data_IF_474503192921
#
_entry.id   IF_474503192921
#
_cell.length_a   1.000
_cell.length_b   1.000
_cell.length_c   1.000
_cell.angle_alpha   90.00
_cell.angle_beta   90.00
_cell.angle_gamma   90.00
#
_symmetry.space_group_name_H-M   'P 1'
#
loop_
_entity.id
_entity.type
_entity.pdbx_description
1 polymer ?
#
# COMPACT_ATOMS: atom_id res chain seq x y z
N UNK A 1 0.66 -3.84 -14.65
CA UNK A 1 0.55 -4.36 -12.94
C UNK A 1 1.25 -3.26 -12.12
N UNK A 2 3.10 -2.95 -12.55
CA UNK A 2 3.55 -2.20 -11.45
C UNK A 2 3.19 -0.50 -11.51
N UNK A 3 1.93 -0.07 -12.89
CA UNK A 3 1.94 1.35 -12.67
C UNK A 3 0.88 1.15 -11.73
N UNK A 4 -0.05 0.06 -12.15
CA UNK A 4 -1.40 0.05 -11.02
C UNK A 4 -1.21 -0.42 -9.26
N UNK A 5 0.31 -1.09 -8.78
CA UNK A 5 0.49 -1.03 -7.85
C UNK A 5 0.87 0.10 -6.99
N UNK A 6 1.70 0.86 -7.82
CA UNK A 6 1.87 2.45 -7.83
C UNK A 6 0.76 3.16 -7.14
N UNK A 7 -0.40 3.23 -8.06
CA UNK A 7 -1.74 3.72 -7.88
C UNK A 7 -2.21 3.54 -6.66
N UNK A 8 -2.50 2.26 -6.38
CA UNK A 8 -2.78 1.81 -5.24
C UNK A 8 -2.20 2.14 -3.93
N UNK A 9 -0.40 2.11 -4.18
CA UNK A 9 -0.34 3.01 -3.01
C UNK A 9 -0.45 4.29 -2.62
N UNK A 10 -0.67 4.75 -3.94
CA UNK A 10 -0.59 6.44 -4.03
C UNK A 10 -2.07 6.88 -3.53
N UNK A 11 -3.01 6.11 -3.62
CA UNK A 11 -4.66 6.54 -3.39
C UNK A 11 -4.32 5.74 -1.85
N UNK A 12 -3.36 4.52 -0.96
CA UNK A 12 -4.00 4.34 0.00
C UNK A 12 -2.95 5.67 0.81
N UNK A 13 -2.32 6.12 0.68
CA UNK A 13 -1.38 7.09 1.12
C UNK A 13 -2.40 8.47 1.29
N UNK A 14 -3.15 8.65 0.33
CA UNK A 14 -4.14 9.82 0.51
C UNK A 14 -5.23 9.60 1.56
N UNK A 15 -5.75 8.46 1.55
CA UNK A 15 -6.35 7.99 2.78
C UNK A 15 -5.85 8.00 3.82
N UNK A 16 -5.12 7.84 4.26
CA UNK A 16 -4.09 7.85 5.61
C UNK A 16 -3.60 8.83 5.99
N UNK A 17 -3.52 10.29 4.87
CA UNK A 17 -3.22 11.59 5.62
C UNK A 17 -4.72 12.27 5.99
N UNK A 18 -5.96 11.46 4.93
CA UNK A 18 -7.13 12.42 5.40
C UNK A 18 -7.42 11.98 6.49
N UNK A 19 -7.50 10.20 7.07
CA UNK A 19 -7.77 10.16 7.98
C UNK A 19 -7.75 10.86 9.06
N UNK A 20 -6.97 11.10 10.05
CA UNK A 20 -7.20 12.48 11.03
C UNK A 20 -6.72 13.68 10.37
N UNK A 21 -6.63 13.70 9.75
CA UNK A 21 -7.44 15.46 8.83
C UNK A 21 -9.25 16.07 9.16
N UNK A 22 -9.66 14.88 9.11
CA UNK A 22 -11.41 14.82 8.50
C UNK A 22 -12.03 14.42 9.76
N UNK A 23 -11.21 13.54 10.58
CA UNK A 23 -12.27 12.23 11.76
C UNK A 23 -11.21 12.54 12.92
N UNK A 24 -12.15 12.15 13.72
CA UNK A 24 -11.37 11.99 15.30
C UNK A 24 -10.75 10.38 15.13
N UNK A 25 -9.98 9.84 16.23
CA UNK A 25 -10.02 8.46 16.44
C UNK A 25 -11.32 7.94 17.47
N UNK A 26 -12.22 8.04 17.59
CA UNK A 26 -13.34 7.37 18.07
C UNK A 26 -14.48 7.36 17.08
N UNK A 27 -14.21 7.80 16.08
CA UNK A 27 -15.37 8.25 14.61
C UNK A 27 -15.20 7.01 13.80
N UNK A 28 -16.13 6.51 13.12
CA UNK A 28 -15.98 5.13 11.91
C UNK A 28 -15.46 5.68 10.46
N UNK A 29 -15.77 7.02 10.47
CA UNK A 29 -14.74 7.38 9.32
C UNK A 29 -13.72 7.27 9.24
N UNK A 30 -12.55 7.57 10.68
CA UNK A 30 -11.43 7.52 10.64
C UNK A 30 -11.33 6.04 10.43
N UNK A 31 -11.60 5.34 11.03
CA UNK A 31 -11.38 3.47 10.87
C UNK A 31 -11.66 3.11 9.81
N UNK A 32 -12.64 3.34 9.15
CA UNK A 32 -12.92 3.33 7.33
C UNK A 32 -11.89 3.57 6.76
N UNK A 33 -11.32 4.98 6.69
CA UNK A 33 -10.23 5.64 5.63
C UNK A 33 -8.87 4.66 6.21
N UNK A 34 -8.47 4.46 7.67
CA UNK A 34 -7.36 3.58 7.75
C UNK A 34 -7.77 2.20 7.39
N UNK A 35 -8.72 1.40 7.15
CA UNK A 35 -8.49 0.14 7.08
C UNK A 35 -8.41 0.01 5.52
N UNK A 36 -9.28 1.26 4.54
CA UNK A 36 -8.93 1.41 3.13
C UNK A 36 -7.82 1.63 2.54
N UNK A 37 -6.93 2.30 3.37
CA UNK A 37 -5.15 2.38 3.48
C UNK A 37 -4.63 1.30 3.50
N UNK A 38 -4.91 0.81 4.44
CA UNK A 38 -4.44 -0.54 4.79
C UNK A 38 -4.77 -1.63 4.05
N UNK A 39 -5.69 -1.98 3.30
CA UNK A 39 -6.24 -2.58 2.26
C UNK A 39 -5.51 -2.02 1.22
N UNK A 40 -5.20 -1.22 0.96
CA UNK A 40 -4.84 -0.66 -0.85
C UNK A 40 -3.48 -0.85 -0.54
N UNK A 41 -2.24 -0.60 0.56
CA UNK A 41 -1.24 -0.77 0.42
C UNK A 41 -1.03 -2.18 0.92
N UNK A 42 -1.41 -3.23 1.95
CA UNK A 42 -1.14 -4.05 2.35
C UNK A 42 -1.37 -5.16 1.36
N UNK A 43 -2.54 -5.29 0.69
CA UNK A 43 -3.42 -6.55 0.20
C UNK A 43 -3.22 -6.22 -1.56
N UNK A 44 -3.60 -5.37 -1.80
CA UNK A 44 -4.00 -4.69 -3.59
C UNK A 44 -2.75 -4.52 -4.01
N UNK A 45 -1.61 -3.76 -3.15
CA UNK A 45 -0.22 -3.71 -4.26
C UNK A 45 0.64 -4.66 -4.10
N UNK A 46 0.51 -5.34 -3.06
CA UNK A 46 1.30 -6.32 -2.60
C UNK A 46 0.79 -7.64 -4.25
N UNK A 47 -0.42 -7.77 -3.77
CA UNK A 47 -0.80 -8.58 -4.89
C UNK A 47 -0.22 -8.63 -6.95
N UNK A 48 -0.37 -6.80 -7.01
CA UNK A 48 0.16 -6.68 -8.19
C UNK A 48 1.78 -6.36 -8.13
N UNK A 49 2.31 -5.88 -7.20
CA UNK A 49 3.55 -6.25 -7.05
C UNK A 49 4.22 -8.04 -7.27
N UNK A 50 3.67 -8.93 -6.76
CA UNK A 50 3.86 -10.41 -6.77
C UNK A 50 2.86 -10.95 -8.28
N UNK A 51 2.08 -10.19 -8.61
CA UNK A 51 2.06 -10.88 -10.35
C UNK A 51 2.91 -9.56 -11.09
N UNK A 52 3.51 -9.00 -11.35
CA UNK A 52 4.67 -8.14 -11.70
C UNK A 52 5.97 -8.76 -12.12
N UNK A 53 5.87 -9.33 -10.28
CA UNK A 53 7.27 -10.39 -10.23
C UNK A 53 7.48 -11.85 -10.80
N UNK A 54 6.51 -12.46 -10.99
CA UNK A 54 5.76 -13.53 -11.78
C UNK A 54 5.77 -13.25 -13.35
N UNK A 55 5.59 -12.24 -14.25
CA UNK A 55 5.46 -11.89 -15.30
C UNK A 55 7.04 -11.54 -15.74
N UNK A 56 7.58 -10.99 -14.65
CA UNK A 56 9.34 -10.40 -14.74
C UNK A 56 10.19 -11.69 -15.00
N UNK A 57 10.28 -12.65 -14.36
CA UNK A 57 10.77 -13.72 -13.96
C UNK A 57 10.64 -14.35 -15.32
N UNK A 58 9.21 -14.88 -15.62
CA UNK A 58 8.76 -15.16 -17.12
C UNK A 58 10.05 -14.62 -17.87
N UNK A 59 9.67 -13.27 -17.97
CA UNK A 59 10.47 -12.62 -19.24
C UNK A 59 11.75 -12.81 -18.96
N UNK A 60 12.68 -13.05 -17.89
CA UNK A 60 13.81 -13.08 -18.01
C UNK A 60 14.30 -14.17 -17.78
N UNK A 61 13.17 -15.49 -18.59
CA UNK A 61 13.77 -16.60 -19.10
C UNK A 61 13.97 -16.79 -20.53
N UNK A 62 13.50 -15.57 -21.12
CA UNK A 62 13.97 -15.81 -22.60
C UNK A 62 14.81 -15.13 -23.02
N UNK A 63 15.53 -15.75 -23.90
CA UNK A 63 17.03 -15.67 -24.24
C UNK A 63 17.49 -14.30 -24.57
N UNK A 64 16.24 -13.62 -25.01
CA UNK A 64 16.90 -12.05 -25.14
C UNK A 64 16.25 -10.78 -24.29
N UNK A 65 16.59 -11.37 -23.03
CA UNK A 65 16.16 -10.36 -21.79
C UNK A 65 17.26 -8.95 -21.22
N UNK A 66 16.63 -8.11 -21.44
CA UNK A 66 17.85 -6.86 -20.95
C UNK A 66 16.57 -6.30 -19.78
N UNK A 67 17.25 -6.14 -18.67
CA UNK A 67 16.79 -5.62 -17.28
C UNK A 67 16.50 -4.13 -17.82
N UNK A 68 15.12 -3.65 -17.34
CA UNK A 68 14.85 -1.98 -17.57
C UNK A 68 15.03 -1.79 -15.66
N UNK A 69 16.39 -0.72 -15.34
CA UNK A 69 16.87 -0.27 -14.13
C UNK A 69 15.71 0.66 -13.65
N UNK A 70 14.81 1.59 -14.67
CA UNK A 70 13.51 2.26 -14.13
C UNK A 70 12.79 1.91 -13.32
N UNK A 71 12.30 0.23 -13.94
CA UNK A 71 11.12 -0.25 -13.57
C UNK A 71 11.63 -1.24 -12.03
N UNK A 72 12.60 -1.78 -12.48
CA UNK A 72 13.38 -2.12 -11.06
C UNK A 72 13.51 -1.08 -9.33
N UNK A 73 13.91 0.21 -9.60
CA UNK A 73 13.99 1.40 -9.04
C UNK A 73 12.19 1.14 -8.64
N UNK A 74 11.48 1.15 -9.51
CA UNK A 74 10.22 1.82 -9.07
C UNK A 74 9.32 0.71 -8.10
N UNK A 75 10.25 -0.52 -9.02
CA UNK A 75 9.13 -1.26 -7.93
C UNK A 75 9.91 -1.86 -6.33
N UNK A 76 11.24 -1.31 -6.39
CA UNK A 76 11.79 -1.29 -4.91
C UNK A 76 10.79 -0.32 -4.26
N UNK A 77 10.51 1.51 -4.30
CA UNK A 77 9.95 2.26 -4.28
C UNK A 77 8.77 2.10 -3.99
N UNK A 78 7.92 1.24 -4.26
CA UNK A 78 6.51 1.10 -4.86
C UNK A 78 6.26 -0.17 -3.01
N UNK A 79 7.33 -1.36 -3.52
CA UNK A 79 7.49 -2.08 -2.02
C UNK A 79 7.69 -1.42 -1.02
N UNK A 80 8.61 -0.86 -1.00
CA UNK A 80 8.99 0.07 0.74
C UNK A 80 8.32 0.93 0.97
N UNK A 81 7.28 2.00 0.11
CA UNK A 81 6.22 3.21 0.26
C UNK A 81 5.02 2.02 0.73
N UNK A 82 4.94 0.78 0.28
CA UNK A 82 3.48 0.33 0.28
C UNK A 82 3.80 -0.42 1.69
N UNK A 83 4.79 -0.98 2.25
CA UNK A 83 5.14 -1.62 3.58
C UNK A 83 5.23 -0.23 4.73
N UNK A 84 5.57 0.75 4.78
CA UNK A 84 5.75 1.77 5.79
C UNK A 84 4.20 1.99 5.75
N UNK A 85 3.55 2.25 4.73
CA UNK A 85 1.84 2.63 4.66
C UNK A 85 1.08 1.55 5.40
N UNK A 86 1.35 0.23 5.59
CA UNK A 86 0.61 -0.37 6.24
C UNK A 86 1.01 -0.41 7.44
N UNK A 87 2.32 0.35 8.52
CA UNK A 87 2.53 0.34 9.08
C UNK A 87 1.72 1.65 10.09
N UNK A 88 1.64 2.55 9.07
CA UNK A 88 1.07 3.66 9.53
C UNK A 88 -0.37 3.46 9.44
N UNK A 89 -1.09 2.74 8.52
CA UNK A 89 -2.67 1.96 8.88
C UNK A 89 -2.52 1.36 9.61
N UNK A 90 -1.89 0.72 10.26
CA UNK A 90 -2.11 -0.56 11.93
C UNK A 90 -1.76 0.61 13.10
N UNK A 91 -0.94 2.17 12.73
CA UNK A 91 -0.57 2.53 13.90
C UNK A 91 -2.15 3.45 14.09
N UNK A 92 -3.06 3.77 13.10
CA UNK A 92 -4.29 4.54 13.34
C UNK A 92 -5.16 3.40 13.30
N UNK A 93 -5.41 2.60 12.76
CA UNK A 93 -6.10 1.34 13.88
C UNK A 93 -5.74 1.22 14.92
N UNK A 94 -5.15 1.01 15.55
CA UNK A 94 -4.66 1.13 16.62
C UNK A 94 -5.45 1.97 17.72
N UNK A 95 -5.30 3.35 17.32
CA UNK A 95 -5.17 4.54 17.97
C UNK A 95 -7.17 4.47 18.09
N UNK A 96 -7.73 4.07 16.60
CA UNK A 96 -8.94 3.87 16.88
C UNK A 96 -9.40 2.52 17.52
N UNK A 97 -8.93 1.50 17.89
CA UNK A 97 -9.49 0.47 18.61
C UNK A 97 -9.16 0.82 20.40
N UNK A 98 -7.99 1.45 20.30
CA UNK A 98 -7.50 2.03 21.57
C UNK A 98 -8.84 3.34 22.40
N UNK A 99 -8.95 4.30 21.66
CA UNK A 99 -9.87 4.72 22.06
C UNK A 99 -11.07 4.99 22.03
N UNK A 100 -11.60 4.73 20.79
CA UNK A 100 -13.16 4.14 20.78
C UNK A 100 -13.47 3.04 21.49
N UNK A 101 -13.07 1.84 21.47
CA UNK A 101 -13.27 0.36 22.04
C UNK A 101 -13.05 0.62 23.60
N UNK A 102 -11.78 0.99 23.50
CA UNK A 102 -11.43 0.55 25.20
C UNK A 102 -11.93 1.67 26.40
N UNK A 103 -12.68 2.73 25.85
CA UNK A 103 -13.43 3.74 26.31
C UNK A 103 -14.88 3.01 27.10
#
# INVERSE_FOLDING_TARGET
MLIAAGVSAVIALILLILAPLLAAPTEGLFFGLAIGGWLLAGIVSFILLGLYTLKNTQRQAETFYIEDTTQTLLYRVIMGGSFVLVIVAAVEIAFYVGKAVGA
#
